data_IF_608621451959
#
_entry.id   IF_608621451959
#
_cell.length_a   1.000
_cell.length_b   1.000
_cell.length_c   1.000
_cell.angle_alpha   90.00
_cell.angle_beta   90.00
_cell.angle_gamma   90.00
#
_symmetry.space_group_name_H-M   'P 1'
#
loop_
_entity.id
_entity.type
_entity.pdbx_description
1 polymer ?
#
# COMPACT_ATOMS: atom_id res chain seq x y z
N UNK A 1 1.97 3.84 13.03
CA UNK A 1 3.62 4.07 13.44
C UNK A 1 3.69 5.92 12.77
N UNK A 2 3.38 6.33 11.82
CA UNK A 2 4.25 7.61 11.60
C UNK A 2 2.78 8.85 11.99
N UNK A 3 1.47 8.26 11.20
CA UNK A 3 0.57 9.24 10.92
C UNK A 3 -0.10 9.50 12.56
N UNK A 4 0.04 8.47 13.37
CA UNK A 4 -0.35 8.16 15.15
C UNK A 4 0.66 9.60 15.84
N UNK A 5 1.46 9.80 15.50
CA UNK A 5 2.60 10.11 16.00
C UNK A 5 2.51 11.80 15.70
N UNK A 6 1.68 11.89 13.99
CA UNK A 6 1.81 13.54 14.24
C UNK A 6 0.48 14.22 13.95
N UNK A 7 -0.68 13.27 13.86
CA UNK A 7 -2.01 13.47 14.96
C UNK A 7 -2.28 14.64 15.85
N UNK A 8 -1.43 13.79 16.72
CA UNK A 8 -1.99 14.64 18.12
C UNK A 8 -0.69 16.16 18.26
N UNK A 9 -0.36 16.29 16.81
CA UNK A 9 0.56 17.23 17.05
C UNK A 9 0.13 18.82 16.34
N UNK A 10 -0.01 20.24 17.12
CA UNK A 10 -0.49 21.22 16.22
C UNK A 10 -0.41 21.26 14.70
N UNK A 11 -1.27 21.63 13.54
CA UNK A 11 -1.21 21.90 12.44
C UNK A 11 -0.42 22.67 12.58
N UNK A 12 -0.01 23.50 12.84
CA UNK A 12 0.59 25.04 12.36
C UNK A 12 2.11 24.59 12.54
N UNK A 13 2.68 23.61 13.87
CA UNK A 13 4.08 22.99 13.95
C UNK A 13 4.99 23.04 12.41
N UNK A 14 6.16 23.19 12.22
CA UNK A 14 6.55 22.95 11.09
C UNK A 14 7.04 21.65 11.16
N UNK A 15 7.23 21.08 9.74
CA UNK A 15 7.40 19.90 9.38
C UNK A 15 8.41 19.46 8.34
N UNK A 16 9.44 18.87 8.25
CA UNK A 16 10.32 18.91 6.97
C UNK A 16 10.02 17.38 6.28
N UNK A 17 9.42 17.77 4.86
CA UNK A 17 9.43 16.48 4.14
C UNK A 17 10.89 16.38 3.12
N UNK A 18 11.34 15.06 2.68
CA UNK A 18 12.41 14.87 2.25
C UNK A 18 11.82 14.22 0.95
N UNK A 19 12.30 14.98 -0.27
CA UNK A 19 12.47 14.58 -1.10
C UNK A 19 13.35 14.71 -2.45
N UNK A 20 13.59 13.39 -3.11
CA UNK A 20 15.11 13.57 -3.66
C UNK A 20 16.38 13.85 -2.90
N UNK A 21 16.25 13.66 -1.43
CA UNK A 21 17.54 14.41 -0.99
C UNK A 21 17.30 16.05 -0.68
N UNK A 22 16.46 16.43 -0.61
CA UNK A 22 16.36 17.96 -0.24
C UNK A 22 15.01 17.83 1.00
N UNK A 23 15.22 18.89 1.62
CA UNK A 23 14.53 18.89 2.73
C UNK A 23 13.39 20.06 2.31
N UNK A 24 11.61 20.19 1.92
CA UNK A 24 10.97 21.09 2.02
C UNK A 24 10.31 21.54 3.52
N UNK A 25 10.64 22.49 3.75
CA UNK A 25 10.07 23.21 5.09
C UNK A 25 8.39 22.79 4.70
N UNK A 26 7.47 22.44 5.41
CA UNK A 26 5.89 22.68 5.47
C UNK A 26 5.54 22.40 6.57
N UNK A 27 3.96 22.52 7.11
CA UNK A 27 3.06 22.17 8.13
C UNK A 27 2.48 20.91 8.89
N UNK A 28 2.47 20.36 9.86
CA UNK A 28 2.01 19.28 10.13
C UNK A 28 0.14 19.42 9.36
N UNK A 29 -0.22 20.05 8.77
CA UNK A 29 -1.61 20.18 8.26
C UNK A 29 -1.52 20.20 7.34
N UNK A 30 -0.23 20.60 6.56
CA UNK A 30 -0.01 20.19 5.09
C UNK A 30 -0.05 18.79 4.90
N UNK A 31 0.74 18.22 5.67
CA UNK A 31 1.35 16.85 5.21
C UNK A 31 0.78 15.99 5.89
N UNK A 32 0.03 16.04 6.76
CA UNK A 32 -1.28 15.18 7.18
C UNK A 32 -2.11 14.50 6.03
N UNK A 33 -2.99 15.58 5.33
CA UNK A 33 -3.74 14.71 4.03
C UNK A 33 -2.81 14.02 3.12
N UNK A 34 -1.77 14.29 2.86
CA UNK A 34 -1.22 13.35 2.23
C UNK A 34 -0.28 12.16 2.25
N UNK A 35 -0.08 12.66 3.41
CA UNK A 35 0.43 11.09 4.04
C UNK A 35 -0.79 9.67 4.15
N UNK A 36 -1.78 10.45 4.68
CA UNK A 36 -3.30 9.42 4.96
C UNK A 36 -3.64 9.09 3.40
N UNK A 37 -3.37 9.85 2.29
CA UNK A 37 -4.06 9.36 1.16
C UNK A 37 -3.23 8.56 0.82
N UNK A 38 -1.87 8.62 0.59
CA UNK A 38 -0.94 7.98 0.33
C UNK A 38 -1.02 6.61 1.22
N UNK A 39 -1.51 6.67 2.25
CA UNK A 39 -1.73 5.27 3.38
C UNK A 39 -2.53 4.43 2.52
N UNK A 40 -4.09 5.07 2.42
CA UNK A 40 -4.96 4.44 2.44
C UNK A 40 -4.98 4.18 0.81
N UNK A 41 -4.37 4.79 -0.26
CA UNK A 41 -3.90 4.48 -1.85
C UNK A 41 -3.09 2.96 -1.46
N UNK A 42 -2.03 2.97 -0.85
CA UNK A 42 -1.51 1.78 -0.77
C UNK A 42 -2.09 0.62 -0.23
N UNK A 43 -2.77 0.59 0.63
CA UNK A 43 -3.44 -0.04 1.58
C UNK A 43 -4.87 -0.93 -0.07
N UNK A 44 -5.36 -0.46 -0.49
CA UNK A 44 -6.06 -0.54 -1.62
C UNK A 44 -5.88 -1.29 -2.93
N UNK A 45 -4.34 -0.64 -3.29
CA UNK A 45 -3.50 -1.26 -3.79
C UNK A 45 -3.23 -2.76 -3.70
N UNK A 46 -2.61 -2.71 -2.17
CA UNK A 46 -2.04 -4.41 -1.58
C UNK A 46 -3.53 -5.00 -1.83
N UNK A 47 -4.62 -4.77 -1.45
CA UNK A 47 -5.93 -5.57 -1.28
C UNK A 47 -6.47 -6.03 -3.24
N UNK A 48 -6.18 -5.11 -4.23
CA UNK A 48 -6.23 -5.45 -5.50
C UNK A 48 -4.82 -6.49 -5.77
N UNK A 49 -4.33 -6.57 -5.17
CA UNK A 49 -3.16 -7.48 -5.45
C UNK A 49 -3.62 -8.82 -4.78
N UNK A 50 -3.68 -8.58 -4.17
CA UNK A 50 -4.14 -9.66 -3.46
C UNK A 50 -5.79 -10.80 -4.33
N UNK A 51 -6.29 -9.59 -4.47
CA UNK A 51 -7.48 -10.26 -5.45
C UNK A 51 -7.28 -10.95 -6.48
N UNK A 52 -6.06 -10.34 -7.25
CA UNK A 52 -5.96 -10.65 -8.47
C UNK A 52 -4.85 -11.94 -8.60
N UNK A 53 -4.18 -11.84 -7.55
CA UNK A 53 -3.69 -13.56 -7.05
C UNK A 53 -4.36 -14.63 -6.72
N UNK A 54 -5.40 -13.89 -6.03
CA UNK A 54 -6.64 -15.62 -5.52
C UNK A 54 -6.90 -15.76 -6.99
N UNK A 55 -7.71 -14.77 -8.14
CA UNK A 55 -8.48 -15.05 -9.11
C UNK A 55 -7.29 -15.49 -10.14
N UNK A 56 -6.12 -15.04 -10.31
CA UNK A 56 -4.94 -16.44 -10.67
C UNK A 56 -5.02 -17.81 -10.46
N UNK A 57 -4.83 -18.09 -9.07
CA UNK A 57 -4.80 -18.96 -8.72
C UNK A 57 -6.05 -19.90 -8.76
N UNK A 58 -7.40 -19.42 -8.77
CA UNK A 58 -8.39 -20.37 -8.55
C UNK A 58 -8.68 -20.49 -10.45
N UNK A 59 -8.37 -19.57 -11.64
CA UNK A 59 -8.23 -20.12 -12.95
C UNK A 59 -7.27 -21.22 -13.05
N UNK A 60 -6.15 -21.21 -12.13
CA UNK A 60 -4.81 -22.47 -12.95
C UNK A 60 -5.16 -23.57 -12.22
N UNK A 61 -6.26 -23.35 -10.98
CA UNK A 61 -7.03 -24.91 -10.29
C UNK A 61 -7.94 -25.45 -11.83
N UNK A 62 -8.78 -24.33 -11.47
CA UNK A 62 -10.11 -24.75 -12.57
C UNK A 62 -9.20 -25.39 -14.19
N UNK A 63 -8.18 -24.67 -14.65
CA UNK A 63 -7.34 -25.20 -15.68
C UNK A 63 -6.86 -26.53 -15.27
N UNK A 64 -5.65 -26.52 -14.37
CA UNK A 64 -5.42 -28.08 -14.45
C UNK A 64 -6.45 -29.36 -14.13
N UNK A 65 -7.51 -28.67 -13.18
CA UNK A 65 -8.42 -30.10 -12.83
C UNK A 65 -9.06 -30.20 -14.80
N UNK A 66 -9.40 -28.99 -15.30
CA UNK A 66 -9.85 -29.18 -16.81
C UNK A 66 -9.23 -30.05 -17.58
N UNK A 67 -7.79 -29.97 -17.38
CA UNK A 67 -6.56 -30.90 -18.29
C UNK A 67 -6.00 -31.80 -17.87
N UNK A 68 -6.80 -32.49 -16.77
CA UNK A 68 -6.46 -33.23 -15.52
C UNK A 68 -4.69 -33.65 -15.79
N UNK A 69 -4.36 -32.22 -15.41
CA UNK A 69 -2.98 -31.95 -14.85
C UNK A 69 -2.47 -32.62 -13.63
N UNK A 70 -1.69 -33.56 -13.32
CA UNK A 70 -1.09 -34.23 -12.51
C UNK A 70 0.49 -33.53 -12.17
N UNK A 71 0.28 -32.64 -10.89
CA UNK A 71 1.80 -32.20 -10.69
C UNK A 71 2.68 -33.28 -9.81
N UNK A 72 3.90 -33.53 -10.86
CA UNK A 72 4.87 -34.57 -10.00
C UNK A 72 5.73 -33.77 -9.58
N UNK A 73 6.10 -34.51 -8.02
CA UNK A 73 7.12 -33.50 -7.41
C UNK A 73 8.12 -34.47 -7.75
N UNK A 74 9.41 -33.72 -8.09
CA UNK A 74 10.89 -34.91 -8.36
C UNK A 74 11.39 -35.29 -6.41
#
# INVERSE_FOLDING_TARGET
LVLETLTPLPSDRKCFRMINGVLVERTVGDVLPTLQSNADNMSKVLEELAKQYKTKQDEMEKWKKKNKIQVVQQ
#
